data_IF_146736028748
#
_entry.id   IF_146736028748
#
_cell.length_a   1.000
_cell.length_b   1.000
_cell.length_c   1.000
_cell.angle_alpha   90.00
_cell.angle_beta   90.00
_cell.angle_gamma   90.00
#
_symmetry.space_group_name_H-M   'P 1'
#
loop_
_entity.id
_entity.type
_entity.pdbx_description
1 polymer ?
#
# COMPACT_ATOMS: atom_id res chain seq x y z
N UNK A 1 49.76 29.94 -77.70
CA UNK A 1 50.46 29.47 -76.93
C UNK A 1 51.09 29.22 -75.48
N UNK A 2 52.01 27.61 -75.74
CA UNK A 2 53.13 27.50 -74.73
C UNK A 2 52.94 27.27 -73.03
N UNK A 3 52.50 26.33 -72.97
CA UNK A 3 53.10 25.76 -71.52
C UNK A 3 52.82 26.17 -70.01
N UNK A 4 52.11 25.22 -68.97
CA UNK A 4 53.24 24.00 -69.02
C UNK A 4 52.80 23.66 -67.33
N UNK A 5 53.12 21.90 -67.70
CA UNK A 5 52.83 20.93 -66.32
C UNK A 5 53.36 21.04 -65.15
N UNK A 6 52.69 20.85 -64.19
CA UNK A 6 53.35 20.78 -62.83
C UNK A 6 52.86 19.62 -62.23
N UNK A 7 53.29 18.85 -62.18
CA UNK A 7 53.13 17.23 -61.44
C UNK A 7 53.21 17.71 -59.86
N UNK A 8 52.90 17.36 -58.84
CA UNK A 8 53.08 17.64 -57.66
C UNK A 8 52.61 16.34 -56.80
N UNK A 9 52.89 15.04 -56.32
CA UNK A 9 52.62 13.73 -55.93
C UNK A 9 52.15 13.75 -54.98
N UNK A 10 50.81 13.11 -54.45
CA UNK A 10 50.02 12.70 -53.28
C UNK A 10 50.87 12.44 -52.22
N UNK A 11 50.22 12.69 -50.69
CA UNK A 11 50.36 11.77 -50.00
C UNK A 11 48.88 11.58 -49.65
N UNK A 12 47.89 10.54 -49.73
CA UNK A 12 47.01 9.90 -49.00
C UNK A 12 47.34 9.86 -47.54
N UNK A 13 46.59 10.26 -46.93
CA UNK A 13 46.87 10.19 -45.36
C UNK A 13 45.18 9.50 -45.02
N UNK A 14 45.44 7.94 -45.06
CA UNK A 14 43.93 6.91 -44.33
C UNK A 14 44.00 7.80 -42.54
N UNK A 15 43.31 8.37 -42.78
CA UNK A 15 42.58 9.01 -40.73
C UNK A 15 41.52 7.11 -40.99
N UNK A 16 42.24 6.19 -40.44
CA UNK A 16 41.28 5.30 -39.46
C UNK A 16 41.22 5.97 -38.08
N UNK A 17 39.37 6.48 -38.58
CA UNK A 17 38.15 6.85 -37.19
C UNK A 17 38.41 5.62 -36.52
N UNK A 18 39.01 5.15 -35.32
CA UNK A 18 38.57 4.40 -34.33
C UNK A 18 37.43 4.95 -33.70
N UNK A 19 35.97 4.05 -33.99
CA UNK A 19 34.10 4.44 -33.66
C UNK A 19 34.84 3.33 -32.40
N UNK A 20 35.24 3.90 -31.01
CA UNK A 20 35.06 3.22 -30.05
C UNK A 20 33.50 3.34 -29.62
N UNK A 21 32.85 2.34 -29.62
CA UNK A 21 31.24 2.14 -29.16
C UNK A 21 31.36 2.06 -27.65
N UNK A 22 31.13 3.35 -27.02
CA UNK A 22 30.74 3.15 -25.25
C UNK A 22 29.44 2.31 -25.42
N UNK A 23 29.61 1.05 -25.34
CA UNK A 23 28.76 0.51 -24.48
C UNK A 23 28.71 0.75 -23.05
N UNK A 24 27.80 1.52 -23.12
CA UNK A 24 27.42 2.32 -21.63
C UNK A 24 26.71 0.96 -20.56
N UNK A 25 27.40 0.18 -20.36
CA UNK A 25 27.20 -0.87 -19.33
C UNK A 25 26.08 0.08 -18.34
N UNK A 26 25.14 0.11 -17.89
CA UNK A 26 24.40 1.14 -17.09
C UNK A 26 24.32 -0.22 -16.00
N UNK A 27 25.30 -0.51 -15.94
CA UNK A 27 25.97 -0.75 -14.23
C UNK A 27 24.97 0.26 -12.89
N UNK A 28 24.52 -0.85 -12.73
CA UNK A 28 23.82 -0.67 -11.16
C UNK A 28 24.76 -0.20 -9.81
N UNK A 29 24.21 0.75 -9.18
CA UNK A 29 24.73 0.52 -7.71
C UNK A 29 23.19 1.06 -7.37
N UNK A 30 22.42 0.43 -7.00
CA UNK A 30 21.50 0.88 -6.05
C UNK A 30 22.48 -0.05 -5.05
N UNK A 31 23.03 0.63 -3.86
CA UNK A 31 23.69 0.26 -2.72
C UNK A 31 22.70 0.49 -1.88
N UNK A 32 21.70 -0.66 -2.12
CA UNK A 32 20.53 -1.27 -0.57
C UNK A 32 21.83 -1.57 0.08
N UNK A 33 21.99 -0.58 1.09
CA UNK A 33 21.75 -1.05 2.40
C UNK A 33 21.99 -2.19 2.98
N UNK A 34 22.37 -3.23 2.53
CA UNK A 34 22.50 -4.21 3.20
C UNK A 34 21.52 -4.66 4.68
N UNK A 35 21.51 -4.19 5.39
CA UNK A 35 20.98 -4.05 6.62
C UNK A 35 19.29 -4.09 6.51
N UNK A 36 19.44 -3.61 5.38
CA UNK A 36 17.56 -3.04 5.13
C UNK A 36 17.19 -4.25 4.53
N UNK A 37 17.22 -5.31 3.93
CA UNK A 37 16.62 -6.52 3.25
C UNK A 37 16.25 -7.13 4.48
N UNK A 38 15.21 -8.24 4.03
CA UNK A 38 14.70 -8.86 5.22
C UNK A 38 15.02 -10.37 4.51
N UNK A 39 14.87 -11.18 4.76
CA UNK A 39 15.41 -12.68 4.33
C UNK A 39 15.14 -13.78 5.41
N UNK A 40 15.61 -13.54 6.40
CA UNK A 40 15.76 -14.63 7.30
C UNK A 40 14.87 -13.80 8.99
N UNK A 41 14.81 -14.80 9.66
CA UNK A 41 14.22 -14.32 11.10
C UNK A 41 14.64 -13.26 11.70
N UNK A 42 16.02 -13.60 11.89
CA UNK A 42 17.08 -12.51 12.55
C UNK A 42 16.80 -10.85 11.73
N UNK A 43 16.45 -10.90 10.73
CA UNK A 43 16.37 -9.94 9.78
C UNK A 43 15.17 -9.28 10.45
N UNK A 44 14.15 -10.20 10.40
CA UNK A 44 12.70 -9.70 10.68
C UNK A 44 13.00 -9.06 12.16
N UNK A 45 13.25 -9.68 12.78
CA UNK A 45 13.19 -9.39 14.61
C UNK A 45 14.47 -8.20 14.59
N UNK A 46 15.05 -8.15 13.76
CA UNK A 46 16.28 -6.55 14.12
C UNK A 46 14.93 -6.02 12.74
N UNK A 47 14.86 -5.78 11.68
CA UNK A 47 13.66 -5.02 11.83
C UNK A 47 12.55 -4.19 12.34
N UNK A 48 11.77 -5.13 13.31
CA UNK A 48 10.90 -5.09 14.41
C UNK A 48 11.53 -3.73 14.85
N UNK A 49 12.84 -4.01 15.70
CA UNK A 49 13.57 -2.78 16.13
C UNK A 49 13.40 -1.50 15.68
N UNK A 50 14.25 -1.79 14.21
CA UNK A 50 14.88 -0.72 13.61
C UNK A 50 13.60 0.05 13.19
N UNK A 51 12.47 -0.41 12.61
CA UNK A 51 11.47 0.76 12.28
C UNK A 51 10.22 0.90 13.11
N UNK A 52 10.48 0.74 14.72
CA UNK A 52 9.82 0.86 15.40
C UNK A 52 9.60 2.48 15.77
N UNK A 53 8.45 2.93 16.03
CA UNK A 53 8.27 4.34 16.48
C UNK A 53 7.69 4.31 17.72
N UNK A 54 8.07 3.56 18.68
CA UNK A 54 7.50 4.06 20.44
C UNK A 54 7.87 4.28 21.04
N UNK A 55 7.37 5.61 21.24
CA UNK A 55 7.75 6.57 21.92
C UNK A 55 7.92 7.68 21.77
N UNK A 56 7.89 7.53 19.83
CA UNK A 56 8.27 8.56 19.18
C UNK A 56 7.15 9.72 19.49
N UNK A 57 6.13 9.63 19.56
CA UNK A 57 5.29 10.83 19.84
C UNK A 57 4.55 10.88 21.22
N UNK A 58 5.59 10.24 22.21
CA UNK A 58 5.04 9.64 23.96
C UNK A 58 4.57 8.17 24.11
N UNK A 59 4.55 8.02 25.23
CA UNK A 59 4.27 6.59 25.95
C UNK A 59 2.62 6.34 25.92
N UNK A 60 2.11 7.70 25.61
CA UNK A 60 0.46 7.26 25.70
C UNK A 60 -0.33 7.97 24.40
N UNK A 61 0.50 7.65 22.89
CA UNK A 61 0.28 7.92 21.67
C UNK A 61 -0.62 6.97 21.45
N UNK A 62 -1.76 7.36 21.28
CA UNK A 62 -2.77 6.20 19.90
C UNK A 62 -2.71 6.77 18.83
N UNK A 63 -2.38 7.61 18.04
CA UNK A 63 -2.47 7.87 16.48
C UNK A 63 -0.99 6.81 15.49
N UNK A 64 -0.20 6.36 16.45
CA UNK A 64 0.86 6.47 15.47
C UNK A 64 1.33 7.43 14.51
N UNK A 65 1.84 6.52 13.12
CA UNK A 65 2.05 7.50 12.10
C UNK A 65 0.78 8.81 11.55
N UNK A 66 -0.12 8.55 12.14
CA UNK A 66 -1.07 9.60 12.03
C UNK A 66 -1.05 10.84 12.35
N UNK A 67 0.37 10.71 13.60
CA UNK A 67 0.57 11.78 14.17
C UNK A 67 1.27 12.71 13.07
N UNK A 68 1.70 12.61 11.82
CA UNK A 68 2.37 13.00 10.43
C UNK A 68 1.25 13.94 9.55
N UNK A 69 0.09 13.77 9.88
CA UNK A 69 -0.84 14.15 9.44
C UNK A 69 -1.29 15.80 9.88
N UNK A 70 0.09 16.78 9.67
CA UNK A 70 -0.30 18.24 10.16
C UNK A 70 -0.94 18.83 9.82
N UNK A 71 -1.81 20.34 9.98
CA UNK A 71 -2.41 20.63 9.44
C UNK A 71 -2.00 21.41 8.17
N UNK A 72 -0.69 21.62 7.78
CA UNK A 72 -0.18 21.81 6.34
C UNK A 72 0.04 20.93 5.88
N UNK A 73 -0.48 19.52 5.80
CA UNK A 73 -0.53 18.31 5.09
C UNK A 73 -1.71 18.16 4.79
N UNK A 74 -2.30 18.43 5.77
CA UNK A 74 -3.99 18.75 4.95
C UNK A 74 -4.19 19.58 4.43
N UNK A 75 -3.66 20.79 4.55
CA UNK A 75 -4.05 22.24 3.70
C UNK A 75 -3.37 21.77 2.12
N UNK A 76 -1.81 20.68 2.37
CA UNK A 76 -1.38 20.67 1.08
C UNK A 76 -2.50 20.33 0.22
N UNK A 77 -3.00 18.52 0.89
CA UNK A 77 -4.06 17.42 0.32
C UNK A 77 -5.32 18.21 -0.34
N UNK A 78 -5.82 18.81 0.30
CA UNK A 78 -6.66 20.18 0.09
C UNK A 78 -7.06 20.62 -1.19
N UNK A 79 -5.03 21.10 -1.58
CA UNK A 79 -4.88 21.48 -2.85
C UNK A 79 -5.00 20.42 -4.26
N UNK A 80 -5.09 18.90 -4.15
CA UNK A 80 -4.87 18.51 -4.76
C UNK A 80 -6.30 17.90 -5.66
N UNK A 81 -7.54 18.38 -4.90
CA UNK A 81 -8.79 18.32 -5.56
C UNK A 81 -9.13 18.96 -6.67
N UNK A 82 -8.33 19.17 -7.99
CA UNK A 82 -8.50 20.12 -8.86
C UNK A 82 -9.64 20.06 -9.61
N UNK A 83 -9.94 18.50 -9.75
CA UNK A 83 -11.00 18.09 -10.92
C UNK A 83 -12.14 18.01 -10.96
N UNK A 84 -12.45 18.21 -9.39
CA UNK A 84 -13.52 18.07 -8.61
C UNK A 84 -13.83 16.34 -9.08
N UNK A 85 -13.68 15.79 -8.94
CA UNK A 85 -13.71 14.08 -9.63
C UNK A 85 -13.65 13.08 -7.99
N UNK A 86 -14.79 12.78 -7.71
CA UNK A 86 -14.92 12.05 -6.74
C UNK A 86 -14.83 10.01 -7.30
N UNK A 87 -13.91 9.00 -6.24
CA UNK A 87 -13.87 8.34 -7.05
C UNK A 87 -13.73 7.31 -5.46
N UNK A 88 -14.96 6.48 -5.63
CA UNK A 88 -14.50 5.11 -4.04
C UNK A 88 -13.22 4.45 -4.21
N UNK A 89 -12.97 3.90 -3.24
CA UNK A 89 -11.68 3.16 -3.35
C UNK A 89 -12.06 1.96 -2.35
N UNK A 90 -13.17 1.91 -2.55
CA UNK A 90 -14.14 0.98 -1.68
C UNK A 90 -14.88 -0.14 -2.45
N UNK A 91 -14.22 -1.67 -2.59
CA UNK A 91 -14.82 -2.72 -3.75
C UNK A 91 -16.46 -2.55 -3.15
N UNK A 92 -17.56 -3.22 -3.75
CA UNK A 92 -18.64 -3.09 -3.19
C UNK A 92 -18.87 -4.65 -2.35
N UNK A 93 -19.70 -4.32 -1.36
CA UNK A 93 -19.55 -5.20 -0.23
C UNK A 93 -20.14 -6.89 -0.57
N UNK A 94 -19.13 -7.69 -0.45
CA UNK A 94 -19.52 -8.81 -0.81
C UNK A 94 -20.78 -9.51 -0.40
N UNK A 95 -22.04 -10.00 -0.98
CA UNK A 95 -23.25 -10.63 -0.16
C UNK A 95 -23.55 -11.94 -0.11
N UNK A 96 -22.29 -12.61 -0.58
CA UNK A 96 -22.64 -14.16 -0.65
C UNK A 96 -21.12 -14.48 -0.24
N UNK A 97 -20.57 -15.93 0.49
CA UNK A 97 -19.58 -16.52 0.69
C UNK A 97 -18.83 -16.95 -0.80
N UNK A 98 -17.60 -16.97 -0.76
CA UNK A 98 -16.97 -17.34 -2.03
C UNK A 98 -15.28 -17.58 -1.55
N UNK A 99 -15.03 -18.38 -2.18
CA UNK A 99 -13.39 -19.21 -1.97
C UNK A 99 -12.41 -18.59 -1.07
N UNK A 100 -12.19 -16.97 -1.86
CA UNK A 100 -11.37 -15.99 -1.63
C UNK A 100 -11.81 -15.50 -0.03
N UNK A 101 -13.36 -15.22 0.41
CA UNK A 101 -14.19 -14.83 1.51
C UNK A 101 -15.36 -15.59 2.13
N UNK A 102 -14.97 -16.33 3.33
CA UNK A 102 -16.44 -16.82 3.78
C UNK A 102 -17.00 -15.86 4.25
N UNK A 103 -16.69 -15.10 4.79
CA UNK A 103 -17.75 -14.12 5.90
C UNK A 103 -17.94 -13.00 4.12
N UNK A 104 -19.58 -12.60 4.52
CA UNK A 104 -19.99 -11.72 3.77
C UNK A 104 -21.07 -11.04 4.33
N UNK A 105 -21.49 -10.20 3.81
CA UNK A 105 -22.58 -9.32 4.58
C UNK A 105 -23.91 -9.61 4.08
N UNK A 106 -24.91 -10.15 5.14
CA UNK A 106 -25.97 -10.72 5.13
C UNK A 106 -27.37 -9.05 5.36
N UNK A 107 -27.73 -9.12 4.01
CA UNK A 107 -28.79 -8.07 4.02
C UNK A 107 -30.06 -8.77 4.33
N UNK A 108 -30.98 -8.28 5.15
CA UNK A 108 -31.98 -8.93 5.82
C UNK A 108 -33.10 -7.65 5.51
N UNK A 109 -34.42 -7.26 4.41
CA UNK A 109 -34.86 -6.51 4.48
C UNK A 109 -36.04 -6.74 6.01
N UNK A 110 -36.13 -5.63 6.22
CA UNK A 110 -37.19 -5.99 7.91
C UNK A 110 -38.37 -5.86 7.47
N UNK A 111 -39.08 -4.86 6.97
CA UNK A 111 -39.88 -4.10 6.22
C UNK A 111 -40.29 -3.58 5.39
N UNK A 112 -40.97 -3.69 4.18
CA UNK A 112 -41.59 -2.51 3.09
C UNK A 112 -43.16 -2.27 3.33
N UNK A 113 -43.67 -0.90 3.22
CA UNK A 113 -44.86 -0.59 3.18
C UNK A 113 -44.98 0.38 2.31
N UNK A 114 -46.19 0.94 1.93
CA UNK A 114 -46.69 2.47 1.08
C UNK A 114 -46.08 3.40 1.56
N UNK A 115 -45.68 3.63 2.92
CA UNK A 115 -44.97 4.89 3.66
C UNK A 115 -43.26 4.65 4.10
N UNK A 116 -42.73 3.24 3.24
CA UNK A 116 -41.30 2.93 3.60
C UNK A 116 -40.52 1.67 3.81
N UNK A 117 -39.56 1.53 3.72
CA UNK A 117 -39.48 0.08 4.23
C UNK A 117 -37.48 0.52 5.15
N UNK A 118 -37.35 -0.80 6.04
CA UNK A 118 -35.83 -0.82 6.69
C UNK A 118 -35.58 -2.02 6.20
N UNK A 119 -33.86 -2.18 6.89
CA UNK A 119 -32.92 -3.46 6.19
C UNK A 119 -32.17 -3.44 7.57
N UNK A 120 -31.84 -4.64 7.73
CA UNK A 120 -30.42 -4.59 8.50
C UNK A 120 -29.43 -5.08 7.53
N UNK A 121 -27.93 -4.64 8.35
CA UNK A 121 -26.58 -5.42 7.51
C UNK A 121 -26.21 -5.71 8.71
N UNK A 122 -25.77 -7.76 8.74
CA UNK A 122 -24.98 -7.92 9.76
C UNK A 122 -23.72 -8.79 9.08
N UNK A 123 -22.57 -8.93 9.47
CA UNK A 123 -21.07 -9.42 8.73
C UNK A 123 -21.56 -11.24 9.32
N UNK A 124 -21.66 -12.33 8.33
CA UNK A 124 -21.93 -13.63 8.94
C UNK A 124 -20.60 -13.99 9.56
N UNK A 125 -19.52 -13.57 9.25
CA UNK A 125 -18.01 -13.51 9.93
C UNK A 125 -17.20 -12.32 10.64
N UNK A 126 -16.45 -12.22 9.95
CA UNK A 126 -15.73 -10.62 10.59
C UNK A 126 -15.86 -9.77 9.27
N UNK A 127 -15.38 -8.69 9.33
CA UNK A 127 -15.28 -7.77 8.30
C UNK A 127 -13.56 -7.78 7.59
N UNK A 128 -12.77 -8.09 8.78
CA UNK A 128 -11.56 -8.46 8.61
C UNK A 128 -11.45 -9.90 7.94
N UNK A 129 -10.53 -9.82 6.97
CA UNK A 129 -10.14 -10.72 5.97
C UNK A 129 -9.65 -10.34 4.55
N UNK A 130 -10.16 -10.99 3.64
CA UNK A 130 -9.75 -10.74 2.31
C UNK A 130 -10.70 -10.22 1.28
N UNK A 131 -11.63 -9.69 1.45
CA UNK A 131 -12.61 -9.38 0.98
C UNK A 131 -13.28 -7.89 0.84
N UNK A 132 -13.50 -7.79 2.57
CA UNK A 132 -14.03 -6.42 2.72
C UNK A 132 -13.43 -5.57 2.80
N UNK A 133 -13.48 -4.08 2.28
CA UNK A 133 -12.63 -2.63 2.45
C UNK A 133 -13.08 -2.25 3.76
N UNK A 134 -11.79 -2.66 4.47
CA UNK A 134 -11.74 -2.28 5.60
C UNK A 134 -10.01 -1.67 6.45
N UNK A 135 -9.96 -0.98 7.19
CA UNK A 135 -9.07 -0.03 8.11
C UNK A 135 -8.78 -1.08 9.22
N UNK A 136 -7.71 -1.13 9.79
CA UNK A 136 -6.81 -1.99 10.60
C UNK A 136 -6.59 -0.79 11.80
N UNK A 137 -7.17 -1.25 12.78
CA UNK A 137 -6.66 -0.52 14.20
C UNK A 137 -5.28 -0.99 14.74
N UNK A 138 -4.39 0.05 15.27
CA UNK A 138 -2.84 0.02 15.69
C UNK A 138 -2.61 -1.53 16.97
N UNK A 139 -3.88 -1.14 17.84
CA UNK A 139 -2.60 -1.49 19.18
C UNK A 139 -3.26 -2.77 19.40
N UNK A 140 -4.35 -3.74 18.96
CA UNK A 140 -4.91 -5.07 19.24
C UNK A 140 -5.42 -5.94 18.14
N UNK A 141 -4.99 -5.45 16.92
CA UNK A 141 -5.93 -6.19 15.70
C UNK A 141 -4.70 -7.12 15.59
N UNK A 142 -3.63 -6.73 15.31
CA UNK A 142 -2.45 -7.23 14.86
C UNK A 142 -1.42 -7.31 16.38
N UNK A 143 -0.78 -8.08 17.39
CA UNK A 143 0.29 -8.41 17.72
C UNK A 143 1.31 -8.87 17.64
N UNK A 144 2.74 -8.51 17.68
CA UNK A 144 4.20 -9.08 17.78
C UNK A 144 4.93 -9.28 19.30
N UNK A 145 4.43 -10.67 18.99
CA UNK A 145 5.23 -11.36 21.02
C UNK A 145 3.99 -11.35 21.79
N UNK A 146 2.97 -10.90 21.81
CA UNK A 146 1.58 -10.23 22.69
C UNK A 146 1.72 -8.79 23.06
N UNK A 147 2.36 -8.27 22.08
CA UNK A 147 2.48 -6.36 22.21
C UNK A 147 2.07 -6.09 21.04
N UNK A 148 0.89 -5.12 20.88
CA UNK A 148 1.17 -3.80 19.85
C UNK A 148 1.51 -2.76 19.97
N UNK A 149 1.18 -1.97 19.19
CA UNK A 149 1.96 -0.21 19.34
C UNK A 149 1.95 0.30 20.35
N UNK A 150 3.06 1.26 21.09
CA UNK A 150 3.42 1.34 22.14
C UNK A 150 3.58 0.56 23.49
N UNK A 151 3.77 -1.03 23.00
CA UNK A 151 3.54 -2.01 24.05
C UNK A 151 2.56 -2.28 24.57
N UNK A 152 1.40 -1.74 24.17
CA UNK A 152 -0.17 -2.46 24.86
C UNK A 152 -0.17 -3.82 24.46
N UNK A 153 -0.21 -4.86 25.70
CA UNK A 153 -0.23 -6.11 26.22
C UNK A 153 -1.66 -7.05 25.56
N UNK A 154 -1.46 -8.35 25.55
CA UNK A 154 -2.52 -9.36 25.50
C UNK A 154 -3.56 -8.95 26.51
N UNK A 155 -2.75 -8.87 27.89
CA UNK A 155 -3.72 -8.55 28.91
C UNK A 155 -4.55 -7.54 28.98
N UNK A 156 -3.79 -5.98 28.72
CA UNK A 156 -4.01 -5.12 28.64
C UNK A 156 -5.56 -4.86 28.00
N UNK A 157 -5.63 -5.68 26.50
CA UNK A 157 -6.73 -5.58 25.53
C UNK A 157 -7.76 -6.81 26.11
N UNK A 158 -7.58 -8.00 26.87
CA UNK A 158 -8.31 -8.74 27.55
C UNK A 158 -9.24 -7.74 28.36
N UNK A 159 -8.85 -6.89 29.27
CA UNK A 159 -8.85 -6.33 30.70
C UNK A 159 -9.84 -5.19 29.94
N UNK A 160 -9.93 -4.42 28.97
CA UNK A 160 -10.58 -3.39 28.40
C UNK A 160 -11.59 -4.23 27.79
N UNK A 161 -11.66 -5.26 27.55
CA UNK A 161 -12.83 -6.12 26.09
C UNK A 161 -12.33 -5.12 24.79
N UNK A 162 -11.52 -4.90 24.16
CA UNK A 162 -11.54 -4.32 23.12
C UNK A 162 -9.70 -3.73 23.24
N UNK A 163 -9.88 -2.80 22.37
CA UNK A 163 -8.52 -2.00 22.06
C UNK A 163 -8.28 -1.02 23.03
N UNK A 164 -7.23 -0.76 24.26
CA UNK A 164 -7.53 0.25 25.33
C UNK A 164 -7.27 1.77 24.77
N UNK A 165 -6.02 1.61 23.80
CA UNK A 165 -5.52 3.00 22.95
C UNK A 165 -5.97 2.49 21.70
N UNK A 166 -4.96 3.42 20.64
CA UNK A 166 -4.76 3.11 19.62
C UNK A 166 -6.04 2.50 18.54
N UNK A 167 -7.59 2.69 19.40
CA UNK A 167 -8.80 1.95 18.85
C UNK A 167 -9.35 2.70 17.70
N UNK A 168 -9.90 1.97 16.71
CA UNK A 168 -10.51 3.15 15.59
C UNK A 168 -11.22 4.08 15.51
N UNK A 169 -12.03 4.40 16.83
CA UNK A 169 -12.38 5.61 17.21
C UNK A 169 -11.22 7.03 17.63
N UNK A 170 -10.36 6.66 17.12
CA UNK A 170 -9.09 8.16 17.78
C UNK A 170 -9.16 8.89 16.28
N UNK A 171 -9.89 8.08 15.33
CA UNK A 171 -10.10 8.53 13.72
C UNK A 171 -11.19 9.07 13.70
N UNK A 172 -11.82 9.65 14.61
CA UNK A 172 -13.43 9.60 14.85
C UNK A 172 -13.50 11.89 14.03
N UNK A 173 -12.61 11.97 13.76
CA UNK A 173 -12.24 13.49 12.86
C UNK A 173 -12.09 13.51 11.41
N UNK A 174 -11.89 12.11 11.08
CA UNK A 174 -11.53 11.39 9.84
C UNK A 174 -9.90 11.61 9.34
N UNK A 175 -9.72 11.21 8.15
CA UNK A 175 -8.26 10.66 8.05
C UNK A 175 -8.59 11.96 6.36
N UNK A 176 -7.96 12.92 6.68
CA UNK A 176 -8.06 13.82 5.43
C UNK A 176 -6.44 14.09 5.12
N UNK A 177 -5.41 13.44 3.69
CA UNK A 177 -4.66 13.90 3.73
C UNK A 177 -4.05 13.75 2.27
N UNK A 178 -2.91 13.81 1.46
CA UNK A 178 -2.85 13.08 0.29
C UNK A 178 -2.40 11.41 0.19
N UNK A 179 -3.19 10.92 -0.74
CA UNK A 179 -3.08 10.05 -1.21
C UNK A 179 -1.88 9.59 -2.22
N UNK A 180 -1.68 8.92 -2.55
CA UNK A 180 -0.80 8.09 -3.04
C UNK A 180 -1.02 6.97 -3.48
N UNK A 181 -1.19 6.54 -5.07
CA UNK A 181 -1.53 5.32 -5.71
C UNK A 181 0.01 4.81 -6.56
N UNK A 182 0.46 3.47 -6.25
CA UNK A 182 1.47 3.35 -6.75
C UNK A 182 0.52 1.64 -7.61
N UNK A 183 0.76 1.83 -9.09
CA UNK A 183 0.45 1.49 -10.05
C UNK A 183 1.34 0.18 -10.64
N UNK A 184 1.57 -0.65 -9.84
CA UNK A 184 2.37 -2.02 -9.71
C UNK A 184 2.33 -2.59 -10.99
N UNK A 185 1.16 -2.64 -11.71
CA UNK A 185 0.90 -2.99 -13.34
C UNK A 185 1.34 -1.94 -14.03
N UNK A 186 2.72 -0.85 -13.97
CA UNK A 186 3.44 -0.13 -14.47
C UNK A 186 4.92 -0.75 -14.24
N UNK A 187 5.26 -1.66 -13.28
CA UNK A 187 6.55 -2.13 -13.30
C UNK A 187 7.04 -2.96 -14.24
N UNK A 188 7.92 -2.88 -15.07
CA UNK A 188 8.20 -4.17 -15.85
C UNK A 188 8.72 -5.25 -15.55
N UNK A 189 7.46 -6.21 -16.68
CA UNK A 189 7.96 -7.96 -15.89
C UNK A 189 7.12 -8.49 -14.89
N UNK A 190 6.53 -7.27 -14.22
CA UNK A 190 5.44 -7.77 -13.11
C UNK A 190 4.32 -7.99 -13.41
N UNK A 191 3.41 -6.96 -14.18
CA UNK A 191 2.20 -7.34 -14.68
C UNK A 191 1.93 -8.51 -15.30
N UNK A 192 0.83 -8.90 -15.94
CA UNK A 192 0.51 -10.04 -16.73
C UNK A 192 -0.08 -9.04 -18.23
N UNK A 193 -0.01 -9.68 -19.40
CA UNK A 193 -0.36 -8.91 -20.44
C UNK A 193 -2.03 -8.30 -20.10
N UNK A 194 -2.50 -8.79 -19.24
CA UNK A 194 -4.19 -8.35 -19.11
C UNK A 194 -4.69 -7.35 -17.82
N UNK A 195 -3.19 -6.90 -17.38
CA UNK A 195 -3.28 -6.08 -16.57
C UNK A 195 -3.36 -6.30 -15.00
N UNK A 196 -2.59 -7.52 -14.65
CA UNK A 196 -3.25 -7.57 -12.76
C UNK A 196 -1.49 -8.19 -12.72
N UNK A 197 -1.29 -8.12 -11.46
CA UNK A 197 -0.26 -8.82 -10.82
C UNK A 197 -0.60 -10.61 -10.49
N UNK A 198 0.33 -11.23 -10.63
CA UNK A 198 0.03 -13.10 -10.43
C UNK A 198 0.70 -12.94 -8.84
N UNK A 199 -0.73 -14.08 -8.91
CA UNK A 199 -0.37 -14.65 -6.85
C UNK A 199 1.06 -14.84 -6.45
N UNK A 200 1.50 -14.38 -5.55
CA UNK A 200 2.54 -14.19 -4.85
C UNK A 200 3.81 -13.47 -5.03
N UNK A 201 3.11 -12.42 -6.48
CA UNK A 201 4.32 -11.46 -6.42
C UNK A 201 4.76 -10.25 -5.51
N UNK A 202 6.02 -10.50 -5.42
CA UNK A 202 6.36 -9.27 -4.36
C UNK A 202 6.69 -8.22 -4.97
N UNK A 203 6.34 -6.82 -4.20
CA UNK A 203 6.66 -5.73 -4.33
C UNK A 203 7.23 -5.03 -3.12
N UNK A 204 8.85 -4.61 -3.52
CA UNK A 204 9.61 -4.71 -2.48
C UNK A 204 9.85 -3.25 -2.49
N UNK A 205 10.74 -2.92 -1.16
CA UNK A 205 11.44 -1.32 -1.24
C UNK A 205 11.59 -0.41 -2.56
N UNK A 206 12.49 -1.43 -3.54
CA UNK A 206 12.97 -0.69 -4.55
C UNK A 206 11.89 -0.38 -5.51
N UNK A 207 10.93 -1.23 -6.05
CA UNK A 207 9.93 -1.33 -6.91
C UNK A 207 8.85 0.17 -6.61
N UNK A 208 8.78 0.27 -4.63
CA UNK A 208 8.46 1.62 -4.57
C UNK A 208 9.21 2.87 -5.11
N UNK A 209 10.02 2.58 -5.30
CA UNK A 209 11.33 3.51 -5.41
C UNK A 209 11.53 3.54 -6.85
N UNK A 210 11.25 2.28 -7.74
CA UNK A 210 10.71 2.85 -9.34
C UNK A 210 9.79 3.32 -9.76
N UNK A 211 8.49 3.35 -9.05
CA UNK A 211 7.04 3.77 -9.23
C UNK A 211 7.61 4.93 -8.97
N UNK A 212 8.12 5.60 -7.76
CA UNK A 212 7.89 7.01 -7.39
C UNK A 212 8.57 8.06 -9.04
N UNK A 213 9.98 7.10 -9.40
CA UNK A 213 10.13 7.92 -10.77
C UNK A 213 9.45 7.69 -12.09
N UNK A 214 8.52 6.74 -12.11
CA UNK A 214 7.42 6.15 -12.85
C UNK A 214 6.36 7.15 -13.07
N UNK A 215 5.58 7.17 -11.95
CA UNK A 215 4.47 7.89 -11.69
C UNK A 215 4.80 9.52 -11.58
N UNK A 216 6.35 10.08 -11.38
CA UNK A 216 6.52 11.54 -11.17
C UNK A 216 5.89 11.67 -9.75
N UNK A 217 5.77 10.62 -8.58
CA UNK A 217 5.79 10.97 -7.69
C UNK A 217 6.87 11.16 -6.55
N UNK A 218 6.48 11.71 -5.30
CA UNK A 218 7.94 11.50 -4.65
C UNK A 218 6.54 11.50 -2.90
N UNK A 219 7.05 10.34 -2.34
CA UNK A 219 6.05 10.02 -0.59
C UNK A 219 7.30 11.28 -0.11
N UNK A 220 6.45 11.39 0.72
CA UNK A 220 6.79 12.41 2.21
C UNK A 220 5.73 12.40 3.39
N UNK A 221 6.10 12.30 4.88
CA UNK A 221 5.82 12.64 5.47
C UNK A 221 3.96 12.90 5.90
N UNK A 222 3.39 11.98 6.75
CA UNK A 222 2.06 12.02 6.35
C UNK A 222 1.21 11.61 5.14
N UNK A 223 1.73 10.70 4.15
CA UNK A 223 0.82 10.64 3.37
C UNK A 223 0.56 9.13 3.59
N UNK A 224 -0.62 8.48 2.43
CA UNK A 224 -1.15 7.37 2.61
C UNK A 224 -0.69 6.67 1.16
N UNK A 225 0.16 6.08 1.20
CA UNK A 225 0.16 4.52 0.19
C UNK A 225 -0.13 3.79 0.10
N UNK A 226 -0.72 3.94 -1.28
CA UNK A 226 -2.02 2.48 -2.16
C UNK A 226 -1.71 1.63 -3.38
N UNK A 227 -1.08 0.31 -3.15
CA UNK A 227 -1.17 -0.57 -4.30
C UNK A 227 -1.82 -1.14 -4.99
N UNK A 228 -2.01 -0.61 -6.46
CA UNK A 228 -2.80 -1.15 -7.01
C UNK A 228 -2.24 -2.81 -7.56
N UNK A 229 -2.73 -3.65 -7.13
CA UNK A 229 -2.41 -5.13 -8.07
C UNK A 229 -2.76 -5.53 -9.48
N UNK A 230 -4.12 -5.30 -9.38
CA UNK A 230 -5.05 -5.50 -10.26
C UNK A 230 -6.03 -6.46 -9.78
N UNK A 231 -6.01 -6.65 -8.35
CA UNK A 231 -6.75 -8.06 -7.51
C UNK A 231 -7.98 -8.42 -8.11
N UNK A 232 -9.05 -7.00 -8.63
CA UNK A 232 -10.44 -7.43 -8.38
C UNK A 232 -10.56 -7.59 -9.79
N UNK A 233 -9.89 -7.06 -10.96
CA UNK A 233 -9.75 -7.19 -12.15
C UNK A 233 -9.28 -8.65 -12.36
N UNK A 234 -8.51 -9.03 -11.85
CA UNK A 234 -8.19 -10.45 -12.04
C UNK A 234 -9.28 -11.68 -11.42
N UNK A 235 -9.90 -11.38 -9.83
CA UNK A 235 -10.89 -11.62 -9.48
C UNK A 235 -12.33 -11.88 -10.52
N UNK A 236 -12.71 -10.42 -10.96
CA UNK A 236 -13.61 -10.50 -12.15
C UNK A 236 -13.04 -11.60 -13.08
N UNK A 237 -12.08 -11.64 -14.13
CA UNK A 237 -11.97 -12.31 -14.81
C UNK A 237 -11.35 -14.30 -15.12
N UNK A 238 -11.61 -14.32 -13.77
CA UNK A 238 -10.92 -15.48 -13.39
C UNK A 238 -11.52 -16.30 -12.19
N UNK A 239 -12.25 -15.59 -11.51
CA UNK A 239 -13.00 -16.06 -10.37
C UNK A 239 -12.18 -15.82 -9.51
N UNK A 240 -13.21 -15.77 -7.94
CA UNK A 240 -12.52 -16.59 -6.40
C UNK A 240 -11.16 -17.35 -6.45
N UNK A 241 -10.52 -17.24 -5.76
CA UNK A 241 -9.69 -18.63 -5.51
C UNK A 241 -9.87 -18.27 -4.15
N UNK A 242 -9.03 -19.31 -3.61
CA UNK A 242 -8.71 -20.06 -2.41
C UNK A 242 -7.58 -19.17 -1.45
N UNK A 243 -7.79 -18.11 -0.42
CA UNK A 243 -6.73 -17.52 0.14
C UNK A 243 -5.08 -18.22 0.39
N UNK A 244 -5.13 -19.35 0.94
CA UNK A 244 -4.16 -20.54 0.72
C UNK A 244 -3.11 -20.19 -1.14
N UNK A 245 -3.58 -20.16 -2.00
CA UNK A 245 -2.99 -20.03 -3.34
C UNK A 245 -2.38 -18.80 -3.42
N UNK A 246 -2.23 -17.73 -2.57
CA UNK A 246 -1.72 -16.82 -2.72
C UNK A 246 -2.24 -15.41 -2.57
N UNK A 247 -1.35 -14.31 -2.60
CA UNK A 247 -1.84 -12.79 -2.73
C UNK A 247 -0.66 -12.16 -3.53
N UNK A 248 -0.61 -11.43 -4.46
CA UNK A 248 0.43 -10.44 -4.93
C UNK A 248 0.44 -8.95 -3.62
N UNK A 249 1.52 -8.68 -3.58
CA UNK A 249 1.55 -7.48 -2.09
C UNK A 249 2.91 -7.25 -1.86
N UNK A 250 2.95 -6.36 -1.25
CA UNK A 250 4.26 -5.78 -0.39
C UNK A 250 4.21 -6.74 0.21
N UNK A 251 6.25 -6.66 0.28
CA UNK A 251 7.52 -7.43 0.90
C UNK A 251 7.49 -6.65 2.08
N UNK A 252 8.11 -7.29 3.43
CA UNK A 252 8.20 -7.00 4.20
C UNK A 252 9.42 -6.18 4.44
N UNK A 253 10.23 -6.13 3.87
CA UNK A 253 11.28 -4.73 3.37
C UNK A 253 10.61 -3.07 3.31
N UNK A 254 9.66 -3.12 2.86
CA UNK A 254 8.86 -2.21 2.51
C UNK A 254 8.27 -1.40 3.82
N UNK A 255 8.54 -2.13 5.16
CA UNK A 255 8.52 -1.37 6.07
C UNK A 255 10.00 0.00 6.70
N UNK A 256 10.78 -0.59 5.70
CA UNK A 256 12.17 0.74 6.03
C UNK A 256 11.58 1.39 5.10
N UNK A 257 10.76 1.64 3.94
CA UNK A 257 10.36 2.76 2.80
C UNK A 257 9.19 3.53 3.99
N UNK A 258 8.86 2.85 4.40
CA UNK A 258 7.37 3.49 5.42
C UNK A 258 7.81 4.25 5.94
N UNK A 259 9.17 3.96 6.91
CA UNK A 259 9.93 4.40 8.36
C UNK A 259 10.32 5.52 7.69
N UNK A 260 11.73 5.80 6.20
CA UNK A 260 12.16 6.67 5.71
C UNK A 260 11.31 7.27 5.33
N UNK A 261 10.15 7.43 4.78
CA UNK A 261 9.12 8.45 4.17
C UNK A 261 8.60 8.78 5.09
N UNK A 262 8.43 8.47 5.74
CA UNK A 262 7.55 8.72 7.53
C UNK A 262 5.65 8.79 6.62
N UNK A 263 5.20 7.27 6.04
CA UNK A 263 4.08 6.66 5.88
C UNK A 263 3.04 7.00 6.84
N UNK A 264 1.89 7.60 6.63
CA UNK A 264 1.00 7.56 8.07
C UNK A 264 -0.06 6.55 7.78
N UNK A 265 -0.41 6.08 6.40
CA UNK A 265 -1.35 4.70 6.35
C UNK A 265 -0.53 4.34 5.21
N UNK A 266 -0.98 2.93 5.26
CA UNK A 266 -0.57 1.78 3.79
C UNK A 266 -1.90 1.45 3.67
N UNK A 267 -2.05 1.18 1.94
CA UNK A 267 -3.30 0.00 1.52
C UNK A 267 -2.59 -0.68 0.45
N UNK A 268 -3.61 -1.45 0.25
CA UNK A 268 -3.86 -2.34 -1.06
C UNK A 268 -4.99 -2.99 -1.54
N UNK A 269 -5.41 -3.15 -2.77
CA UNK A 269 -6.33 -4.02 -3.53
C UNK A 269 -6.20 -5.42 -2.94
N UNK A 270 -5.83 -5.94 -1.56
CA UNK A 270 -5.78 -7.29 -1.55
C UNK A 270 -5.33 -6.78 0.21
N UNK A 271 -4.39 -8.42 0.60
CA UNK A 271 -4.25 -8.02 2.41
C UNK A 271 -2.99 -7.37 2.23
N UNK A 272 -2.69 -6.66 1.73
CA UNK A 272 -1.01 -5.91 1.62
C UNK A 272 -0.24 -6.82 1.79
N UNK A 273 0.04 -7.98 2.68
CA UNK A 273 1.17 -8.86 2.60
C UNK A 273 1.10 -10.14 1.64
N UNK A 274 2.45 -9.68 0.47
CA UNK A 274 2.53 -10.75 -0.60
C UNK A 274 2.54 -12.41 0.47
N UNK A 275 2.03 -13.49 -0.13
CA UNK A 275 1.46 -14.72 0.07
C UNK A 275 1.68 -15.48 -0.68
N UNK A 276 2.59 -16.32 -0.56
CA UNK A 276 3.44 -16.65 0.55
C UNK A 276 4.85 -15.71 0.42
N UNK A 277 5.24 -15.01 1.77
CA UNK A 277 5.85 -14.02 1.85
C UNK A 277 7.16 -14.02 1.56
N UNK A 278 7.89 -15.74 0.91
CA UNK A 278 9.30 -15.76 0.68
C UNK A 278 10.18 -16.04 1.88
N UNK A 279 9.78 -15.35 3.29
CA UNK A 279 10.34 -15.61 4.24
C UNK A 279 10.26 -16.98 4.63
N UNK A 280 10.71 -17.70 5.95
CA UNK A 280 10.58 -18.28 6.95
C UNK A 280 9.68 -18.70 7.50
N UNK A 281 9.29 -20.41 7.62
CA UNK A 281 8.14 -20.40 8.45
C UNK A 281 7.66 -19.95 9.80
N UNK A 282 9.21 -19.38 10.17
CA UNK A 282 9.52 -19.00 11.77
C UNK A 282 9.28 -18.05 11.71
N UNK A 283 8.95 -16.65 10.49
CA UNK A 283 8.53 -15.68 10.28
C UNK A 283 6.68 -15.46 10.32
N UNK A 284 5.96 -14.82 10.69
CA UNK A 284 4.93 -15.01 11.29
C UNK A 284 4.05 -14.54 9.14
N UNK A 285 3.21 -15.19 8.96
CA UNK A 285 2.67 -15.14 7.29
C UNK A 285 2.21 -13.67 7.07
N UNK A 286 2.20 -12.52 7.71
CA UNK A 286 1.81 -11.60 8.08
C UNK A 286 3.14 -10.51 8.29
N UNK A 287 3.80 -10.56 8.14
CA UNK A 287 5.01 -10.14 8.48
C UNK A 287 5.16 -8.63 8.35
N UNK A 288 4.34 -8.21 7.07
CA UNK A 288 4.27 -6.13 7.21
C UNK A 288 3.03 -5.67 8.08
N UNK A 289 2.13 -6.60 8.19
CA UNK A 289 0.74 -6.11 9.49
C UNK A 289 2.07 -6.17 10.38
N UNK A 290 2.65 -7.15 10.93
CA UNK A 290 3.84 -6.93 12.35
C UNK A 290 4.26 -5.58 12.42
N UNK A 291 5.10 -5.30 10.95
CA UNK A 291 6.21 -4.20 11.09
C UNK A 291 5.33 -3.09 11.11
N UNK A 292 3.83 -2.94 10.45
CA UNK A 292 3.25 -1.36 10.04
C UNK A 292 2.43 -1.12 11.49
N UNK A 293 1.58 -2.50 11.90
CA UNK A 293 0.38 -2.09 13.23
C UNK A 293 1.30 -2.03 14.41
N UNK A 294 2.41 -3.17 14.68
CA UNK A 294 2.45 -3.04 16.27
C UNK A 294 4.20 -2.28 16.18
N UNK A 295 5.24 -2.39 15.07
CA UNK A 295 6.16 -1.38 15.28
C UNK A 295 6.12 0.09 14.90
N UNK A 296 5.54 0.38 13.69
CA UNK A 296 5.87 1.61 12.95
C UNK A 296 4.77 2.54 13.62
N UNK A 297 3.40 2.03 14.39
CA UNK A 297 2.29 2.38 14.11
C UNK A 297 1.44 3.35 13.21
N UNK A 298 1.63 2.51 12.09
CA UNK A 298 0.81 2.66 10.68
C UNK A 298 -0.13 1.72 10.73
N UNK A 299 -1.54 2.44 10.62
CA UNK A 299 -2.49 1.36 10.36
C UNK A 299 -2.84 1.56 8.88
N UNK A 300 -3.26 0.17 8.44
CA UNK A 300 -3.81 -0.49 6.90
C UNK A 300 -5.05 -0.82 6.68
N UNK A 301 -5.61 -0.32 5.19
CA UNK A 301 -6.37 -0.17 4.80
C UNK A 301 -6.44 -1.81 4.02
N UNK A 302 -7.00 -2.88 4.09
CA UNK A 302 -6.98 -3.59 3.36
C UNK A 302 -8.44 -3.88 2.16
N UNK A 303 -8.08 -4.69 1.08
CA UNK A 303 -9.01 -5.13 -0.21
C UNK A 303 -9.93 -4.16 -0.63
N UNK A 304 -9.06 -2.70 -0.55
CA UNK A 304 -9.44 -2.09 -1.05
C UNK A 304 -9.72 -1.46 -2.73
N UNK A 305 -10.51 -1.15 -3.44
CA UNK A 305 -10.77 -1.08 -5.08
C UNK A 305 -10.49 0.10 -5.51
N UNK A 306 -9.11 -0.19 -7.00
CA UNK A 306 -8.00 0.76 -7.14
C UNK A 306 -8.74 1.55 -8.65
N UNK A 307 -9.68 -0.10 -9.50
CA UNK A 307 -9.89 0.06 -10.87
C UNK A 307 -10.17 1.66 -11.54
N UNK A 308 -11.08 2.47 -10.61
CA UNK A 308 -11.38 3.33 -11.19
C UNK A 308 -10.57 4.76 -10.45
N UNK A 309 -9.82 3.99 -9.12
CA UNK A 309 -8.66 5.47 -9.04
C UNK A 309 -7.69 5.21 -10.22
N UNK A 310 -7.35 4.02 -10.71
CA UNK A 310 -6.02 3.60 -11.33
C UNK A 310 -6.05 4.50 -12.77
N UNK A 311 -7.70 4.31 -13.31
CA UNK A 311 -8.09 4.70 -14.46
C UNK A 311 -7.94 6.40 -14.54
N UNK A 312 -8.56 7.01 -13.58
CA UNK A 312 -8.40 8.28 -13.56
C UNK A 312 -6.35 8.85 -13.48
N UNK A 313 -6.02 7.95 -12.44
CA UNK A 313 -4.51 8.72 -12.56
C UNK A 313 -4.00 8.24 -13.89
N UNK A 314 -3.96 7.43 -14.37
CA UNK A 314 -3.58 7.22 -15.70
C UNK A 314 -4.02 8.02 -17.06
N UNK A 315 -5.36 8.71 -16.78
CA UNK A 315 -6.05 9.63 -17.55
C UNK A 315 -5.53 11.25 -17.23
N UNK A 316 -5.01 11.38 -15.94
CA UNK A 316 -4.57 12.42 -15.55
C UNK A 316 -3.35 12.73 -15.62
N UNK A 317 -2.93 11.17 -15.89
CA UNK A 317 -1.46 11.34 -15.55
C UNK A 317 -0.78 11.63 -14.41
N UNK A 318 -1.58 11.67 -12.92
CA UNK A 318 -1.29 12.12 -11.85
C UNK A 318 -1.49 11.06 -10.81
N UNK A 319 -1.05 10.66 -10.01
CA UNK A 319 -0.88 9.41 -8.89
C UNK A 319 -1.15 9.93 -7.84
N UNK A 320 -1.49 10.92 -7.50
CA UNK A 320 -1.60 11.67 -6.14
C UNK A 320 -2.97 12.40 -6.13
N UNK A 321 -3.84 12.81 -4.97
CA UNK A 321 -5.05 13.21 -5.15
C UNK A 321 -5.27 13.57 -3.50
N UNK A 322 -6.84 14.13 -2.67
CA UNK A 322 -6.98 14.43 -2.04
C UNK A 322 -7.23 12.53 -1.53
N UNK A 323 -6.96 12.19 -0.31
CA UNK A 323 -7.50 11.12 0.31
C UNK A 323 -8.28 11.38 1.47
N UNK A 324 -9.40 11.01 1.54
CA UNK A 324 -10.72 10.75 2.40
C UNK A 324 -10.78 9.84 2.71
N UNK A 325 -11.03 9.68 4.48
CA UNK A 325 -11.72 8.10 5.06
C UNK A 325 -12.20 8.65 6.38
N UNK A 326 -13.15 8.32 6.47
CA UNK A 326 -14.01 8.18 7.67
C UNK A 326 -14.76 6.87 8.42
N UNK A 327 -13.71 6.00 9.11
CA UNK A 327 -14.17 5.09 10.12
C UNK A 327 -15.49 4.83 10.67
N UNK A 328 -16.16 4.27 11.21
CA UNK A 328 -17.07 4.05 12.30
C UNK A 328 -16.50 4.15 13.54
N UNK A 329 -17.59 5.14 14.11
CA UNK A 329 -17.35 5.68 15.27
C UNK A 329 -17.43 4.65 16.66
N UNK A 330 -16.48 3.46 16.90
CA UNK A 330 -16.67 2.24 17.10
C UNK A 330 -15.09 2.30 18.71
N UNK A 331 -16.01 2.57 19.53
CA UNK A 331 -14.85 2.73 20.84
C UNK A 331 -14.56 1.48 21.19
N UNK A 332 -13.02 0.92 21.28
CA UNK A 332 -12.56 -0.07 21.41
C UNK A 332 -12.74 -1.21 20.01
N UNK A 333 -12.74 -0.65 19.43
CA UNK A 333 -13.11 -1.30 17.97
C UNK A 333 -11.52 -1.55 17.52
N UNK A 334 -11.15 -2.93 17.18
CA UNK A 334 -9.90 -3.19 16.35
C UNK A 334 -9.63 -2.86 15.05
N UNK A 335 -10.78 -2.25 14.19
CA UNK A 335 -10.86 -1.89 13.07
C UNK A 335 -12.13 -1.20 12.26
N UNK A 336 -12.26 -0.88 11.32
CA UNK A 336 -13.74 -0.55 10.81
C UNK A 336 -13.78 -0.95 9.07
N UNK A 337 -14.60 -1.55 8.81
CA UNK A 337 -15.48 -1.24 7.01
C UNK A 337 -15.54 -0.19 7.02
N UNK A 338 -14.81 0.23 6.12
CA UNK A 338 -15.30 1.63 5.45
C UNK A 338 -15.17 2.09 3.48
N UNK A 339 -15.30 2.87 3.23
CA UNK A 339 -15.74 3.54 1.95
C UNK A 339 -14.63 4.39 1.70
N UNK A 340 -13.09 4.91 1.73
CA UNK A 340 -12.37 5.80 1.37
C UNK A 340 -12.13 6.65 0.23
N UNK A 341 -12.28 7.63 -0.10
CA UNK A 341 -12.57 8.67 -1.31
C UNK A 341 -11.34 8.74 -1.89
N UNK A 342 -10.61 8.95 -2.73
CA UNK A 342 -9.67 9.64 -4.09
C UNK A 342 -10.56 10.95 -4.52
N UNK A 343 -10.35 12.15 -4.41
CA UNK A 343 -10.56 13.01 -4.96
C UNK A 343 -9.47 13.71 -5.58
N UNK A 344 -9.78 14.23 -7.26
CA UNK A 344 -9.03 14.60 -8.17
C UNK A 344 -9.02 15.84 -7.87
#
# INVERSE_FOLDING_TARGET
MRHGIGRVEGLLLALLLAVWSAVDTFGQSANTDNRQTIVTAEDFHRAMKDVSNWGRWGKDDELGAANLITHAKRKQALALAREGVSVSLAHDIIQAAAADGPSYLDRTVLNVSETGGADRYQYTGTYHGSVHSHLDALDCHVMHEGKGYNGVSVEDVKAAGGCPKGHINVHKNGIVTRGILFDATLLPGKATPQGWLELGTAIHRGDLEALEKIERVKVSPGDVILLYTGRWKRRAALGAWKGAEGWAGYHADVAYFLKDRGVAFIGSDAINDVAPSGLPATVPATPLHRLALAALGVSIFDNLDFEGAAEMARKLKRYEFLFVASPLRIEKGMGSPLNPLAIF
#
